data_IF_400003290048
#
_entry.id   IF_400003290048
#
_cell.length_a   1.000
_cell.length_b   1.000
_cell.length_c   1.000
_cell.angle_alpha   90.00
_cell.angle_beta   90.00
_cell.angle_gamma   90.00
#
_symmetry.space_group_name_H-M   'P 1'
#
loop_
_entity.id
_entity.type
_entity.pdbx_description
1 polymer ?
#
# COMPACT_ATOMS: atom_id res chain seq x y z
N UNK A 1 5.43 0.23 -5.46
CA UNK A 1 6.40 0.23 -6.36
C UNK A 1 6.41 -0.60 -6.80
N UNK A 2 6.25 -0.90 -8.45
CA UNK A 2 5.76 -2.03 -9.40
C UNK A 2 7.61 -1.50 -10.01
N UNK A 3 8.58 -2.57 -9.88
CA UNK A 3 9.71 -2.16 -10.40
C UNK A 3 9.58 -3.09 -11.65
N UNK A 4 9.78 -2.85 -13.14
CA UNK A 4 9.65 -3.05 -14.11
C UNK A 4 10.73 -3.09 -14.95
N UNK A 5 11.57 -3.86 -15.78
CA UNK A 5 12.27 -4.60 -16.59
C UNK A 5 11.93 -4.26 -17.83
N UNK A 6 12.04 -3.75 -19.08
CA UNK A 6 11.96 -4.13 -20.39
C UNK A 6 13.59 -4.08 -20.92
N UNK A 7 13.17 -5.59 -21.64
CA UNK A 7 13.96 -6.18 -22.37
C UNK A 7 13.45 -6.59 -23.72
N UNK A 8 14.54 -5.76 -24.66
CA UNK A 8 14.37 -6.50 -26.22
C UNK A 8 15.73 -6.87 -26.60
N UNK A 9 15.50 -8.47 -27.22
CA UNK A 9 16.56 -9.18 -27.68
C UNK A 9 16.48 -9.45 -29.00
N UNK A 10 17.72 -8.95 -29.50
CA UNK A 10 17.96 -9.89 -30.90
C UNK A 10 18.76 -10.95 -30.98
N UNK A 11 18.63 -11.93 -31.97
CA UNK A 11 19.79 -13.21 -31.81
C UNK A 11 20.30 -12.95 -33.23
N UNK A 12 21.52 -12.69 -33.10
CA UNK A 12 22.93 -13.04 -34.30
C UNK A 12 22.50 -14.37 -34.90
N UNK A 13 22.40 -14.53 -36.20
CA UNK A 13 22.56 -15.39 -37.14
C UNK A 13 23.74 -16.44 -37.15
N UNK A 14 23.38 -17.46 -36.80
CA UNK A 14 24.71 -18.42 -36.98
C UNK A 14 25.90 -18.37 -37.98
N UNK A 15 26.89 -18.80 -38.20
CA UNK A 15 27.65 -18.32 -39.16
C UNK A 15 27.10 -20.07 -40.09
N UNK A 16 26.96 -20.11 -41.46
CA UNK A 16 26.30 -21.14 -42.12
C UNK A 16 27.58 -22.35 -42.35
N UNK A 17 27.28 -23.27 -42.31
CA UNK A 17 27.87 -24.71 -42.69
C UNK A 17 26.91 -25.54 -43.26
N UNK A 18 26.83 -26.05 -44.27
CA UNK A 18 26.10 -26.55 -45.41
C UNK A 18 25.74 -28.36 -44.58
N UNK A 19 24.72 -28.63 -45.02
CA UNK A 19 24.00 -29.94 -45.04
C UNK A 19 22.61 -30.12 -44.54
N UNK A 20 21.80 -31.22 -44.47
CA UNK A 20 20.52 -30.97 -45.66
C UNK A 20 19.07 -31.06 -45.06
N UNK A 21 17.81 -30.10 -45.51
CA UNK A 21 16.68 -29.73 -45.33
C UNK A 21 16.07 -30.42 -43.45
N UNK A 22 16.23 -29.87 -42.60
CA UNK A 22 15.18 -30.06 -42.07
C UNK A 22 13.67 -28.88 -42.22
N UNK A 23 12.67 -29.17 -41.57
CA UNK A 23 11.44 -28.57 -42.11
C UNK A 23 11.92 -26.85 -41.15
N UNK A 24 11.71 -25.76 -42.00
CA UNK A 24 12.15 -24.60 -41.94
C UNK A 24 11.83 -23.91 -40.54
N UNK A 25 12.58 -23.82 -39.57
CA UNK A 25 11.99 -23.84 -38.18
C UNK A 25 11.62 -22.25 -37.82
N UNK A 26 9.93 -22.14 -37.28
CA UNK A 26 9.83 -21.39 -37.36
C UNK A 26 10.39 -19.88 -36.87
N UNK A 27 10.72 -19.05 -37.82
CA UNK A 27 11.54 -18.22 -36.93
C UNK A 27 10.42 -17.51 -35.87
N UNK A 28 10.93 -17.54 -34.68
CA UNK A 28 10.17 -17.13 -33.28
C UNK A 28 10.89 -15.82 -33.33
N UNK A 29 9.88 -14.65 -33.36
CA UNK A 29 9.92 -13.25 -33.93
C UNK A 29 10.88 -12.48 -32.59
N UNK A 30 11.46 -11.13 -32.78
CA UNK A 30 11.77 -10.42 -32.28
C UNK A 30 10.79 -9.66 -30.86
N UNK A 31 10.92 -9.89 -29.61
CA UNK A 31 9.69 -9.61 -28.76
C UNK A 31 10.73 -8.94 -27.84
N UNK A 32 9.88 -7.80 -27.26
CA UNK A 32 9.48 -6.70 -26.12
C UNK A 32 9.05 -7.64 -24.96
N UNK A 33 9.79 -7.41 -24.07
CA UNK A 33 9.38 -8.40 -22.70
C UNK A 33 9.39 -7.40 -21.61
N UNK A 34 8.42 -7.47 -20.70
CA UNK A 34 8.34 -6.18 -20.03
C UNK A 34 7.82 -7.08 -18.78
N UNK A 35 8.76 -7.43 -18.02
CA UNK A 35 8.57 -8.04 -16.47
C UNK A 35 8.80 -7.32 -15.37
N UNK A 36 7.69 -7.43 -14.41
CA UNK A 36 7.93 -6.76 -13.16
C UNK A 36 8.30 -7.50 -12.14
N UNK A 37 8.33 -6.79 -10.69
CA UNK A 37 8.81 -7.72 -9.70
C UNK A 37 7.47 -7.33 -8.73
N UNK A 38 7.76 -8.43 -8.00
CA UNK A 38 7.83 -9.75 -8.09
C UNK A 38 7.40 -10.57 -9.43
N UNK A 39 8.05 -11.30 -9.99
CA UNK A 39 7.91 -11.81 -10.97
C UNK A 39 6.48 -12.42 -12.20
N UNK A 40 6.63 -11.67 -13.23
CA UNK A 40 5.17 -12.12 -13.60
C UNK A 40 5.23 -11.04 -14.91
N UNK A 41 4.63 -11.53 -16.44
CA UNK A 41 4.91 -10.56 -17.64
C UNK A 41 4.03 -9.90 -17.95
N UNK A 42 3.79 -8.72 -17.82
CA UNK A 42 3.42 -7.64 -17.79
C UNK A 42 3.24 -6.90 -19.32
N UNK A 43 3.38 -7.76 -20.49
CA UNK A 43 3.88 -6.81 -21.45
C UNK A 43 1.85 -6.45 -22.08
N UNK A 44 1.40 -7.21 -21.80
CA UNK A 44 0.03 -7.08 -22.61
C UNK A 44 -0.65 -5.66 -21.74
N UNK A 45 -0.25 -5.44 -20.54
CA UNK A 45 -0.37 -4.58 -19.45
C UNK A 45 -0.30 -3.08 -20.19
N UNK A 46 1.09 -2.91 -20.89
CA UNK A 46 1.53 -1.54 -21.13
C UNK A 46 1.80 -1.72 -22.47
N UNK A 47 0.96 -1.47 -23.42
CA UNK A 47 1.44 -1.42 -25.04
C UNK A 47 2.33 0.12 -25.19
N UNK A 48 1.44 0.86 -24.99
CA UNK A 48 2.47 2.29 -25.02
C UNK A 48 4.09 1.86 -24.70
N UNK A 49 4.67 1.50 -23.53
CA UNK A 49 6.06 1.41 -23.27
C UNK A 49 6.38 0.51 -24.15
N UNK A 50 5.62 -0.41 -24.42
CA UNK A 50 5.97 -2.25 -25.28
C UNK A 50 6.15 -2.00 -26.70
N UNK A 51 5.34 -0.60 -27.47
CA UNK A 51 5.24 0.04 -28.84
C UNK A 51 6.80 1.06 -28.74
N UNK A 52 6.78 1.94 -27.79
CA UNK A 52 8.28 2.37 -27.85
C UNK A 52 9.34 1.31 -27.51
N UNK A 53 9.26 0.69 -26.81
CA UNK A 53 10.16 -0.16 -26.85
C UNK A 53 10.64 -0.88 -28.26
N UNK A 54 9.81 -1.38 -28.95
CA UNK A 54 9.95 -1.68 -30.63
C UNK A 54 10.49 -0.96 -31.17
N UNK A 55 9.82 0.65 -31.40
CA UNK A 55 10.83 1.68 -31.98
C UNK A 55 11.88 1.86 -31.84
N UNK A 56 12.50 1.97 -30.50
CA UNK A 56 13.87 1.79 -30.24
C UNK A 56 14.95 0.69 -31.15
N UNK A 57 14.55 -0.14 -31.49
CA UNK A 57 14.78 -0.92 -32.60
C UNK A 57 15.99 -1.89 -31.74
N UNK A 58 16.64 -1.44 -30.51
CA UNK A 58 18.11 -2.14 -30.02
C UNK A 58 18.05 -3.52 -29.17
N UNK A 59 18.80 -3.89 -29.09
CA UNK A 59 19.16 -5.07 -27.69
C UNK A 59 19.01 -4.15 -26.93
N UNK A 60 18.38 -4.07 -25.89
CA UNK A 60 18.36 -3.33 -24.50
C UNK A 60 17.72 -4.00 -23.40
N UNK A 61 18.34 -3.59 -22.56
CA UNK A 61 17.67 -4.38 -20.60
C UNK A 61 17.59 -2.69 -19.97
N UNK A 62 16.79 -2.31 -20.00
CA UNK A 62 16.14 -1.14 -19.03
C UNK A 62 15.66 -1.40 -17.72
N UNK A 63 16.41 -0.73 -16.43
CA UNK A 63 15.53 -1.08 -15.19
C UNK A 63 14.59 0.41 -14.91
N UNK A 64 13.58 0.11 -14.77
CA UNK A 64 12.87 1.25 -14.47
C UNK A 64 11.46 1.22 -13.49
N UNK A 65 10.74 2.51 -13.29
CA UNK A 65 9.81 2.30 -12.39
C UNK A 65 8.50 2.40 -13.60
N UNK A 66 7.57 1.89 -13.66
CA UNK A 66 6.16 2.17 -13.97
C UNK A 66 5.36 2.74 -13.54
N UNK A 67 4.66 3.80 -14.25
CA UNK A 67 3.77 5.17 -12.85
C UNK A 67 2.46 5.18 -14.19
N UNK A 68 1.56 5.54 -13.84
CA UNK A 68 0.51 6.21 -14.49
C UNK A 68 0.25 7.61 -13.29
N UNK A 69 0.49 8.80 -14.28
CA UNK A 69 -0.19 10.15 -13.31
C UNK A 69 -1.54 10.77 -13.96
N UNK A 70 -1.91 11.14 -12.87
CA UNK A 70 -3.21 12.07 -13.15
C UNK A 70 -3.34 13.04 -11.81
N UNK A 71 -3.67 14.22 -12.53
CA UNK A 71 -3.96 15.11 -11.83
C UNK A 71 -2.73 15.97 -10.95
N UNK A 72 -1.56 15.71 -11.63
CA UNK A 72 -0.75 16.35 -10.73
C UNK A 72 0.12 15.31 -10.35
N UNK A 73 -0.32 14.14 -9.96
CA UNK A 73 0.46 12.89 -9.10
C UNK A 73 0.71 11.35 -9.93
N UNK A 74 1.14 10.69 -9.08
CA UNK A 74 1.47 9.24 -9.54
C UNK A 74 0.29 8.20 -8.42
N UNK A 75 -0.64 7.80 -9.52
CA UNK A 75 -1.56 7.08 -8.93
C UNK A 75 -1.27 5.48 -9.24
N UNK A 76 -0.63 4.90 -7.98
CA UNK A 76 -0.57 3.64 -7.83
C UNK A 76 -1.79 2.85 -7.72
N UNK A 77 -2.63 3.29 -7.57
CA UNK A 77 -4.25 3.25 -7.80
C UNK A 77 -4.27 2.13 -8.56
N UNK A 78 -4.39 3.38 -10.18
CA UNK A 78 -4.62 3.23 -11.47
C UNK A 78 -3.75 2.23 -12.17
N UNK A 79 -2.42 2.41 -11.31
CA UNK A 79 -1.30 1.23 -11.77
C UNK A 79 -1.59 -0.22 -11.66
N UNK A 80 -1.99 -0.61 -10.39
CA UNK A 80 -2.46 -1.80 -9.62
C UNK A 80 -3.92 -2.34 -10.84
N UNK A 81 -4.48 -1.28 -10.84
CA UNK A 81 -6.21 -1.74 -11.91
C UNK A 81 -5.49 -1.96 -12.86
N UNK A 82 -4.66 -1.08 -13.40
CA UNK A 82 -4.21 -1.53 -15.27
C UNK A 82 -3.91 -2.73 -15.36
N UNK A 83 -2.67 -3.32 -14.41
CA UNK A 83 -2.02 -4.82 -14.25
C UNK A 83 -3.36 -5.70 -14.27
N UNK A 84 -4.91 -5.69 -13.57
CA UNK A 84 -5.51 -6.37 -13.84
C UNK A 84 -6.60 -6.90 -14.17
N UNK A 85 -6.49 -5.54 -15.84
CA UNK A 85 -7.84 -5.40 -16.57
C UNK A 85 -7.42 -6.55 -17.77
N UNK A 86 -8.26 -6.96 -18.60
CA UNK A 86 -8.14 -7.77 -20.38
C UNK A 86 -7.76 -6.80 -21.22
N UNK A 87 -7.25 -7.13 -22.12
CA UNK A 87 -6.24 -6.24 -23.18
C UNK A 87 -7.42 -5.26 -23.90
N UNK A 88 -8.28 -5.98 -24.33
CA UNK A 88 -9.02 -4.96 -24.54
C UNK A 88 -9.58 -3.17 -24.10
N UNK A 89 -9.67 -3.52 -22.42
CA UNK A 89 -9.82 -2.51 -21.46
C UNK A 89 -8.86 -1.96 -21.55
N UNK A 90 -7.41 -2.50 -20.86
CA UNK A 90 -5.75 -2.22 -21.08
C UNK A 90 -5.74 -0.79 -22.62
N UNK A 91 -5.74 -1.42 -23.86
CA UNK A 91 -6.14 -0.68 -24.87
C UNK A 91 -6.53 0.91 -24.93
N UNK A 92 -7.76 1.13 -24.63
CA UNK A 92 -8.66 1.57 -24.12
C UNK A 92 -8.33 2.81 -23.08
N UNK A 93 -7.78 1.99 -21.92
CA UNK A 93 -7.04 3.09 -20.56
C UNK A 93 -5.76 3.63 -21.27
N UNK A 94 -4.89 2.87 -21.55
CA UNK A 94 -3.73 3.49 -22.56
C UNK A 94 -3.61 4.91 -23.41
N UNK A 95 -4.95 5.09 -24.22
CA UNK A 95 -4.89 6.08 -25.15
C UNK A 95 -5.64 7.36 -24.48
N UNK A 96 -5.96 7.44 -23.10
CA UNK A 96 -6.34 8.12 -21.97
C UNK A 96 -5.58 8.44 -21.04
N UNK A 97 -4.76 7.27 -20.42
CA UNK A 97 -3.93 7.50 -19.07
C UNK A 97 -2.54 6.61 -19.24
N UNK A 98 -1.91 7.44 -20.05
CA UNK A 98 -0.98 6.66 -20.39
C UNK A 98 0.15 6.05 -19.45
N UNK A 99 0.66 5.03 -18.99
CA UNK A 99 2.00 4.53 -18.28
C UNK A 99 3.17 5.01 -18.55
N UNK A 100 3.79 5.59 -17.89
CA UNK A 100 5.29 5.43 -18.11
C UNK A 100 6.21 4.91 -17.44
N UNK A 101 7.28 4.76 -18.18
CA UNK A 101 8.44 4.03 -17.94
C UNK A 101 9.79 5.09 -17.00
N UNK A 102 9.60 5.57 -15.48
CA UNK A 102 10.75 6.44 -15.51
C UNK A 102 12.29 4.99 -15.40
N UNK A 103 12.95 5.23 -15.85
CA UNK A 103 14.14 4.59 -16.38
C UNK A 103 15.51 5.16 -15.42
N UNK A 104 16.07 4.01 -14.63
CA UNK A 104 16.97 4.78 -13.91
C UNK A 104 18.06 3.55 -13.37
N UNK A 105 18.16 2.62 -14.35
CA UNK A 105 19.35 1.52 -14.64
C UNK A 105 19.67 1.28 -16.48
N UNK A 106 20.79 0.68 -17.04
CA UNK A 106 20.85 0.12 -18.11
C UNK A 106 22.05 -1.37 -17.48
N UNK A 107 21.21 -2.47 -18.17
CA UNK A 107 21.94 -4.06 -17.83
C UNK A 107 22.40 -4.52 -19.11
N UNK A 108 21.51 -4.24 -19.89
CA UNK A 108 22.24 -4.92 -21.43
C UNK A 108 22.17 -3.49 -22.48
N UNK A 109 23.20 -3.59 -23.47
CA UNK A 109 23.00 -2.55 -24.83
C UNK A 109 23.65 -3.36 -25.66
N UNK A 110 23.21 -2.88 -26.60
CA UNK A 110 24.13 -3.78 -27.67
C UNK A 110 24.26 -5.21 -27.66
N UNK A 111 24.23 -5.92 -26.80
CA UNK A 111 24.60 -7.57 -26.74
C UNK A 111 25.38 -7.32 -25.65
N UNK A 112 26.17 -6.46 -25.00
CA UNK A 112 26.77 -6.27 -24.04
C UNK A 112 26.33 -6.34 -22.65
N UNK A 113 26.48 -7.41 -21.72
CA UNK A 113 25.51 -7.01 -20.98
C UNK A 113 26.50 -6.33 -20.22
N UNK A 114 26.21 -5.62 -19.06
CA UNK A 114 26.25 -4.43 -17.93
C UNK A 114 26.63 -4.78 -16.72
N UNK A 115 26.36 -5.65 -16.13
CA UNK A 115 25.83 -5.39 -14.52
C UNK A 115 26.66 -6.18 -13.71
N UNK A 116 28.39 -6.47 -14.23
CA UNK A 116 29.50 -6.33 -13.38
C UNK A 116 29.96 -4.50 -13.63
N UNK A 117 29.69 -3.74 -14.32
CA UNK A 117 29.82 -1.86 -14.58
C UNK A 117 29.16 -1.41 -13.44
N UNK A 118 30.70 -0.53 -13.10
CA UNK A 118 30.08 0.38 -12.19
C UNK A 118 28.71 1.17 -11.99
N UNK A 119 27.65 1.39 -11.40
CA UNK A 119 26.85 2.56 -11.32
C UNK A 119 26.73 3.18 -12.34
N UNK A 120 27.91 4.42 -12.18
CA UNK A 120 27.78 5.88 -12.76
C UNK A 120 28.06 5.53 -14.44
N UNK A 121 28.90 3.88 -14.62
CA UNK A 121 28.81 4.05 -15.97
C UNK A 121 27.50 3.29 -17.00
N UNK A 122 27.12 2.77 -16.41
CA UNK A 122 25.31 2.18 -16.75
C UNK A 122 24.48 3.29 -16.81
N UNK A 123 24.70 4.37 -16.48
CA UNK A 123 23.96 5.55 -15.96
C UNK A 123 24.44 6.42 -17.01
N UNK A 124 25.63 6.36 -17.27
CA UNK A 124 25.98 7.36 -18.32
C UNK A 124 25.68 6.78 -19.75
N UNK A 125 25.49 5.92 -19.82
CA UNK A 125 25.14 4.77 -20.81
C UNK A 125 23.52 5.01 -21.00
N UNK A 126 22.83 4.88 -20.17
CA UNK A 126 21.34 5.41 -20.07
C UNK A 126 20.81 6.50 -20.72
N UNK A 127 21.90 7.56 -19.94
CA UNK A 127 21.60 8.84 -20.65
C UNK A 127 21.94 9.24 -22.02
N UNK A 128 22.74 8.41 -22.69
CA UNK A 128 23.54 8.35 -24.00
C UNK A 128 22.48 8.26 -24.72
N UNK A 129 21.67 6.95 -24.38
CA UNK A 129 20.69 6.08 -25.15
C UNK A 129 19.59 7.20 -25.32
N UNK A 130 19.42 7.42 -24.11
CA UNK A 130 18.37 8.25 -24.07
C UNK A 130 18.91 9.85 -24.69
N UNK A 131 19.80 10.48 -25.27
CA UNK A 131 20.36 11.59 -26.24
C UNK A 131 20.17 11.16 -27.54
N UNK A 132 21.18 10.11 -27.39
CA UNK A 132 21.12 9.53 -29.21
C UNK A 132 19.73 9.55 -29.80
N UNK A 133 18.57 8.73 -29.28
CA UNK A 133 17.26 8.44 -29.78
C UNK A 133 16.59 9.20 -29.64
N UNK A 134 16.78 10.35 -28.89
CA UNK A 134 15.77 11.54 -28.50
C UNK A 134 14.53 11.12 -27.46
N UNK A 135 14.66 10.16 -26.59
CA UNK A 135 13.63 9.59 -25.99
C UNK A 135 13.09 10.56 -25.28
N UNK A 136 11.56 10.29 -24.84
CA UNK A 136 10.47 10.84 -24.25
C UNK A 136 9.69 10.07 -23.83
N UNK A 137 8.09 10.27 -23.42
CA UNK A 137 7.06 9.99 -23.38
C UNK A 137 7.11 9.00 -24.51
N UNK A 138 6.67 7.65 -24.20
CA UNK A 138 6.53 7.32 -22.45
C UNK A 138 7.25 6.60 -21.61
N UNK A 139 8.75 7.20 -22.29
CA UNK A 139 9.77 6.88 -21.61
C UNK A 139 10.53 8.38 -20.83
N UNK A 140 11.08 8.50 -18.86
CA UNK A 140 11.86 9.20 -18.56
C UNK A 140 12.76 8.91 -17.83
N UNK A 141 13.93 9.78 -17.99
CA UNK A 141 15.46 9.12 -17.16
C UNK A 141 14.78 9.93 -15.78
N UNK A 142 15.02 8.94 -14.61
CA UNK A 142 15.30 9.46 -13.20
C UNK A 142 16.22 10.37 -13.09
N UNK A 143 15.93 11.39 -12.50
CA UNK A 143 17.14 12.53 -11.96
C UNK A 143 18.17 11.93 -11.37
N UNK A 144 19.07 12.33 -11.47
CA UNK A 144 20.03 11.86 -10.32
C UNK A 144 21.06 12.91 -9.27
N UNK A 145 21.18 13.24 -8.65
CA UNK A 145 22.36 13.97 -8.02
C UNK A 145 23.62 13.29 -6.92
N UNK A 146 24.93 13.69 -7.09
CA UNK A 146 25.71 13.41 -5.34
C UNK A 146 25.74 14.75 -4.92
N UNK A 147 24.72 15.10 -4.52
CA UNK A 147 25.09 16.08 -3.60
C UNK A 147 23.54 15.97 -2.39
N UNK A 148 23.92 15.54 -1.18
CA UNK A 148 23.18 15.27 -0.29
C UNK A 148 21.92 16.36 -0.28
N UNK A 149 22.14 17.47 -0.22
CA UNK A 149 20.84 18.88 -0.07
C UNK A 149 20.45 18.85 -1.21
N UNK A 150 20.30 18.86 -2.43
CA UNK A 150 19.44 18.24 -3.63
C UNK A 150 18.96 17.17 -3.18
N UNK A 151 19.38 16.40 -2.73
CA UNK A 151 18.77 14.94 -2.30
C UNK A 151 17.18 15.15 -1.22
N UNK A 152 17.92 15.89 -0.46
CA UNK A 152 16.88 16.23 0.95
C UNK A 152 15.44 17.18 0.24
N UNK A 153 16.34 17.89 -0.63
CA UNK A 153 15.07 19.04 -1.24
C UNK A 153 14.23 17.86 -1.94
N UNK A 154 14.75 17.29 -3.08
CA UNK A 154 13.78 16.16 -3.41
C UNK A 154 12.62 15.27 -3.00
N UNK A 155 12.99 15.00 -1.61
CA UNK A 155 12.61 14.23 -0.58
C UNK A 155 11.21 15.08 0.02
N UNK A 156 11.90 16.56 0.00
CA UNK A 156 10.09 17.29 -0.07
C UNK A 156 9.35 18.44 -0.84
N UNK A 157 9.78 18.37 -2.30
CA UNK A 157 9.50 18.71 -3.05
C UNK A 157 8.41 17.92 -4.11
N UNK A 158 8.80 16.38 -4.18
CA UNK A 158 7.98 15.60 -4.67
C UNK A 158 7.03 14.90 -3.93
N UNK A 159 6.94 14.93 -3.03
CA UNK A 159 6.22 14.21 -1.75
C UNK A 159 4.62 14.65 -2.45
N UNK A 160 4.54 15.89 -2.51
CA UNK A 160 2.89 16.68 -3.15
C UNK A 160 2.90 15.50 -4.41
N UNK A 161 3.74 15.03 -5.21
CA UNK A 161 3.65 14.62 -6.80
C UNK A 161 3.40 12.69 -6.78
N UNK A 162 3.18 12.72 -5.27
CA UNK A 162 3.40 11.44 -5.10
C UNK A 162 4.81 10.25 -5.42
N UNK A 163 5.73 10.68 -4.78
CA UNK A 163 7.17 10.63 -4.99
C UNK A 163 7.34 9.71 -3.25
N UNK A 164 7.25 8.49 -3.13
CA UNK A 164 7.56 7.81 -1.58
C UNK A 164 8.94 8.43 -1.06
N UNK A 165 10.10 8.63 -2.11
CA UNK A 165 11.00 8.92 -1.32
C UNK A 165 12.28 8.46 -2.52
N UNK A 166 13.83 8.66 -2.44
CA UNK A 166 14.89 8.32 -2.97
C UNK A 166 15.59 7.08 -2.78
N UNK A 167 16.48 6.33 -3.85
CA UNK A 167 17.11 5.26 -3.79
C UNK A 167 18.22 5.89 -3.54
N UNK A 168 19.52 5.75 -3.04
CA UNK A 168 21.07 5.50 -2.91
C UNK A 168 21.22 4.25 -3.31
N UNK A 169 22.42 4.56 -4.28
CA UNK A 169 23.28 3.59 -5.24
C UNK A 169 24.68 3.68 -4.89
N UNK A 170 25.14 2.87 -4.56
CA UNK A 170 27.29 3.03 -4.97
C UNK A 170 27.19 3.32 -5.90
N UNK A 171 27.90 4.73 -6.59
CA UNK A 171 28.40 5.17 -7.56
C UNK A 171 29.42 4.15 -8.48
N UNK A 172 30.21 3.21 -7.90
CA UNK A 172 30.88 2.28 -7.78
C UNK A 172 30.62 0.73 -8.09
N UNK A 173 29.11 1.12 -7.59
CA UNK A 173 28.37 -0.39 -7.07
C UNK A 173 28.00 -1.29 -8.56
N UNK A 174 28.40 -2.79 -8.75
CA UNK A 174 27.93 -2.98 -9.13
C UNK A 174 26.28 -3.50 -9.32
N UNK A 175 25.34 -4.13 -10.29
CA UNK A 175 24.10 -4.46 -10.18
C UNK A 175 24.43 -5.63 -10.02
N UNK A 176 23.29 -6.28 -8.65
CA UNK A 176 23.58 -7.73 -8.01
C UNK A 176 22.24 -7.72 -8.12
N UNK A 177 21.92 -8.81 -8.94
CA UNK A 177 20.25 -9.66 -8.63
C UNK A 177 20.19 -10.15 -7.90
N UNK A 178 19.42 -10.19 -7.16
CA UNK A 178 18.23 -10.87 -6.08
C UNK A 178 18.64 -10.19 -5.16
N UNK A 179 20.05 -9.52 -4.78
CA UNK A 179 20.42 -8.98 -3.92
C UNK A 179 20.35 -7.85 -3.25
N UNK A 180 19.81 -7.30 -1.53
CA UNK A 180 19.30 -5.70 -1.61
C UNK A 180 20.41 -5.53 -1.04
N UNK A 181 21.23 -4.42 -2.02
CA UNK A 181 22.12 -4.01 -2.15
C UNK A 181 21.99 -2.56 -2.25
N UNK A 182 20.63 -1.77 -2.10
CA UNK A 182 20.52 -0.45 -2.36
C UNK A 182 19.83 0.24 -0.93
N UNK A 183 20.30 1.41 -1.04
CA UNK A 183 19.23 2.14 0.40
C UNK A 183 18.15 2.68 -0.09
N UNK A 184 17.02 2.41 0.18
CA UNK A 184 15.55 3.13 0.15
C UNK A 184 15.91 4.48 1.19
N UNK A 185 15.71 5.56 1.11
CA UNK A 185 14.78 6.73 1.95
C UNK A 185 13.85 6.70 1.68
N UNK A 186 12.51 7.03 2.31
CA UNK A 186 11.17 7.40 2.61
C UNK A 186 11.10 7.87 2.99
N UNK A 187 9.85 8.92 2.74
CA UNK A 187 9.70 9.84 3.60
C UNK A 187 8.15 9.09 4.52
N UNK A 188 8.24 8.99 6.00
CA UNK A 188 7.30 8.30 6.72
C UNK A 188 6.78 9.71 7.07
N UNK A 189 5.20 9.97 7.19
CA UNK A 189 4.43 10.86 7.73
C UNK A 189 4.58 10.29 9.31
N UNK A 190 4.67 10.84 10.88
CA UNK A 190 5.04 10.51 11.50
C UNK A 190 3.87 11.73 12.26
N UNK A 191 3.07 10.69 13.24
CA UNK A 191 1.92 11.35 13.80
C UNK A 191 2.70 11.01 15.73
N UNK A 192 1.59 11.63 16.92
CA UNK A 192 1.99 11.52 18.05
C UNK A 192 0.85 10.71 18.79
N UNK A 193 1.16 10.04 19.52
CA UNK A 193 -0.51 9.69 20.51
C UNK A 193 0.40 9.41 21.64
N UNK A 194 -0.81 9.52 22.77
CA UNK A 194 -0.20 9.18 24.30
C UNK A 194 -0.80 7.70 24.34
N UNK A 195 0.71 7.26 24.99
CA UNK A 195 0.58 5.60 25.48
C UNK A 195 -0.38 5.64 26.91
N UNK A 196 -1.54 5.05 26.55
CA UNK A 196 -2.28 4.47 27.41
C UNK A 196 -2.64 3.22 28.03
N UNK A 197 -2.07 2.09 27.20
CA UNK A 197 -1.70 0.78 27.72
C UNK A 197 -0.74 0.27 26.88
N UNK A 198 -0.10 -1.09 27.54
CA UNK A 198 0.69 -1.54 26.73
C UNK A 198 0.13 -3.41 26.87
N UNK A 199 0.44 -4.03 25.72
CA UNK A 199 0.46 -5.76 25.84
C UNK A 199 2.01 -6.30 26.82
N UNK A 200 1.84 -7.52 27.16
CA UNK A 200 3.11 -8.02 27.68
C UNK A 200 3.05 -7.83 29.14
N UNK A 201 3.96 -7.60 29.66
CA UNK A 201 4.06 -6.86 31.04
C UNK A 201 5.04 -5.65 31.39
N UNK A 202 4.97 -4.92 32.40
CA UNK A 202 5.30 -3.65 31.97
C UNK A 202 6.70 -3.67 32.28
N UNK A 203 7.68 -4.44 32.64
CA UNK A 203 8.37 -4.49 32.41
C UNK A 203 9.62 -5.39 31.52
N UNK A 204 8.30 -5.66 30.48
CA UNK A 204 9.01 -6.44 28.90
C UNK A 204 7.38 -5.46 27.91
N UNK A 205 7.25 -4.74 27.76
CA UNK A 205 5.96 -4.25 27.05
C UNK A 205 6.51 -4.89 25.55
N UNK A 206 5.23 -5.23 25.03
CA UNK A 206 4.79 -5.79 23.58
C UNK A 206 5.01 -5.18 22.52
N UNK A 207 4.08 -4.28 22.97
CA UNK A 207 2.74 -3.41 21.80
C UNK A 207 2.38 -2.31 22.93
N UNK A 208 2.09 -1.17 21.92
CA UNK A 208 1.20 0.12 23.11
C UNK A 208 0.03 0.23 22.30
N UNK A 209 -0.52 1.04 23.18
CA UNK A 209 -1.82 1.07 22.80
C UNK A 209 -2.08 2.60 22.99
N UNK A 210 -2.23 3.38 21.79
CA UNK A 210 -2.22 4.73 21.65
C UNK A 210 -3.91 5.52 21.50
N UNK A 211 -3.09 6.69 22.34
CA UNK A 211 -4.94 7.17 22.17
C UNK A 211 -4.50 8.97 21.85
N UNK A 212 -5.80 9.35 21.95
CA UNK A 212 -5.79 10.93 22.02
C UNK A 212 -7.12 11.41 22.71
N UNK A 213 -6.68 12.61 23.42
CA UNK A 213 -7.80 13.39 23.75
C UNK A 213 -9.15 13.99 23.07
N UNK A 214 -10.49 13.67 23.01
CA UNK A 214 -11.20 14.96 22.52
C UNK A 214 -11.12 16.31 23.06
N UNK A 215 -12.13 16.74 22.33
CA UNK A 215 -12.16 18.77 22.75
C UNK A 215 -12.73 18.40 23.75
N UNK A 216 -13.78 17.55 23.97
CA UNK A 216 -14.76 16.89 25.51
C UNK A 216 -13.88 16.40 26.51
N UNK A 217 -12.74 16.06 26.07
CA UNK A 217 -11.83 15.63 27.26
C UNK A 217 -11.74 13.87 27.24
N UNK A 218 -12.41 13.30 26.30
CA UNK A 218 -12.18 11.66 26.13
C UNK A 218 -11.07 11.16 25.42
N UNK A 219 -10.27 10.31 26.60
CA UNK A 219 -9.08 9.62 26.30
C UNK A 219 -9.73 8.08 24.98
N UNK A 220 -9.48 8.42 24.06
CA UNK A 220 -10.05 8.00 22.89
C UNK A 220 -8.61 7.03 22.09
N UNK A 221 -8.82 5.47 21.70
CA UNK A 221 -7.84 4.74 21.63
C UNK A 221 -7.80 4.94 19.80
N UNK A 222 -7.20 5.83 19.45
CA UNK A 222 -6.04 6.21 17.96
C UNK A 222 -5.47 4.67 17.26
N UNK A 223 -4.38 4.11 17.90
CA UNK A 223 -4.21 3.07 17.41
C UNK A 223 -3.13 1.88 17.97
N UNK A 224 -3.19 0.95 17.73
CA UNK A 224 -2.56 -0.04 18.32
C UNK A 224 -0.89 -0.38 17.67
N UNK A 225 0.11 -0.35 18.34
CA UNK A 225 1.40 -0.58 17.22
C UNK A 225 1.59 -2.24 17.20
N UNK A 226 3.05 -2.08 16.34
CA UNK A 226 3.18 -3.48 15.83
C UNK A 226 4.09 -3.93 16.97
N UNK A 227 4.87 -5.17 16.66
CA UNK A 227 5.67 -5.35 18.01
C UNK A 227 6.76 -4.88 18.35
N UNK A 228 6.68 -3.97 19.45
CA UNK A 228 8.08 -3.31 19.64
C UNK A 228 9.40 -3.88 19.61
N UNK A 229 10.40 -2.99 18.37
CA UNK A 229 11.94 -3.44 18.55
C UNK A 229 12.63 -3.27 20.18
N UNK A 230 13.42 -4.18 20.40
CA UNK A 230 13.98 -4.25 21.56
C UNK A 230 14.51 -3.08 21.79
N UNK A 231 15.33 -2.30 21.30
CA UNK A 231 16.10 -0.90 22.31
C UNK A 231 14.24 -0.14 22.73
N UNK A 232 13.03 -0.11 21.94
CA UNK A 232 11.99 0.55 22.65
C UNK A 232 11.25 0.06 23.62
N UNK A 233 11.65 -1.11 24.08
CA UNK A 233 10.90 -2.02 25.09
C UNK A 233 11.88 -2.22 26.31
N UNK A 234 13.17 -2.21 26.16
CA UNK A 234 13.97 -1.50 27.54
C UNK A 234 13.42 0.02 27.96
N UNK A 235 13.92 1.29 26.25
CA UNK A 235 13.52 2.28 26.94
C UNK A 235 11.62 2.07 27.80
N UNK A 236 10.80 1.33 26.96
CA UNK A 236 9.58 1.55 27.44
C UNK A 236 9.30 1.32 29.11
N UNK A 237 10.62 -0.26 28.95
CA UNK A 237 10.27 -0.63 30.37
C UNK A 237 10.38 0.26 31.77
N UNK A 238 10.92 1.10 31.44
CA UNK A 238 11.97 2.00 32.39
C UNK A 238 11.17 3.54 32.69
N UNK A 239 10.40 3.71 31.62
CA UNK A 239 9.44 4.90 31.48
C UNK A 239 8.16 4.97 31.82
N UNK A 240 7.60 3.45 31.54
CA UNK A 240 6.44 3.20 31.84
C UNK A 240 5.83 3.06 33.60
N UNK A 241 4.42 3.84 33.33
CA UNK A 241 4.01 3.80 34.86
C UNK A 241 2.94 3.14 34.69
N UNK A 242 2.54 1.79 35.76
CA UNK A 242 1.10 1.68 36.08
C UNK A 242 0.09 2.78 36.58
N UNK A 243 -0.89 2.20 35.72
CA UNK A 243 -2.31 3.55 36.02
C UNK A 243 -2.86 3.29 37.52
N UNK A 244 -3.18 4.92 37.52
CA UNK A 244 -4.21 5.24 38.90
C UNK A 244 -5.19 4.28 38.45
N UNK A 245 -6.05 3.76 39.80
CA UNK A 245 -7.51 3.94 39.56
C UNK A 245 -8.61 4.64 38.82
N UNK A 246 -9.50 4.09 38.31
CA UNK A 246 -10.34 5.45 37.24
C UNK A 246 -9.24 5.26 36.01
N UNK A 247 -8.42 4.68 35.59
CA UNK A 247 -8.02 4.57 34.58
C UNK A 247 -9.07 4.65 32.94
N UNK A 248 -9.14 5.53 32.51
CA UNK A 248 -10.63 5.06 30.92
C UNK A 248 -10.64 4.02 30.46
N UNK A 249 -9.18 3.23 30.46
CA UNK A 249 -9.24 2.11 29.35
C UNK A 249 -9.52 0.61 30.50
N UNK A 250 -9.21 0.81 31.80
CA UNK A 250 -9.64 -0.16 33.19
C UNK A 250 -10.74 -1.18 32.52
N UNK A 251 -11.34 -1.00 32.19
CA UNK A 251 -12.09 -2.17 31.83
C UNK A 251 -12.83 -2.26 30.16
N UNK A 252 -11.70 -1.50 29.48
CA UNK A 252 -11.78 -1.33 28.30
C UNK A 252 -11.81 -2.65 27.49
N UNK A 253 -12.80 -3.35 26.54
CA UNK A 253 -12.52 -4.63 25.76
C UNK A 253 -11.91 -4.37 24.28
N UNK A 254 -11.15 -4.59 24.27
CA UNK A 254 -10.41 -4.44 23.11
C UNK A 254 -10.57 -5.70 22.10
N UNK A 255 -10.60 -6.55 20.92
CA UNK A 255 -10.50 -7.26 20.01
C UNK A 255 -8.88 -7.74 19.81
N UNK A 256 -8.26 -9.36 19.81
CA UNK A 256 -6.75 -9.21 19.49
C UNK A 256 -6.52 -8.89 17.92
N UNK A 257 -7.74 -9.03 17.34
CA UNK A 257 -7.69 -8.92 15.85
C UNK A 257 -8.81 -8.96 15.21
N UNK A 258 -9.00 -7.85 14.16
CA UNK A 258 -10.53 -7.72 13.37
C UNK A 258 -11.35 -8.56 12.95
N UNK A 259 -11.95 -8.71 13.41
CA UNK A 259 -13.12 -10.25 13.89
C UNK A 259 -12.60 -11.12 14.32
N UNK A 260 -12.32 -10.87 15.23
CA UNK A 260 -11.85 -11.76 16.60
C UNK A 260 -13.11 -11.67 18.19
N UNK A 261 -13.40 -12.45 18.63
CA UNK A 261 -14.19 -12.35 20.11
C UNK A 261 -12.78 -12.28 21.38
N UNK A 262 -11.96 -13.24 20.98
CA UNK A 262 -10.59 -13.16 21.96
C UNK A 262 -10.72 -11.66 22.32
N UNK A 263 -10.91 -11.29 23.82
CA UNK A 263 -10.21 -10.37 23.91
C UNK A 263 -8.73 -10.07 24.11
N UNK A 264 -8.16 -8.87 23.73
CA UNK A 264 -6.72 -8.78 24.27
C UNK A 264 -6.21 -8.19 25.23
N UNK A 265 -5.40 -8.75 26.02
CA UNK A 265 -5.24 -8.88 27.24
C UNK A 265 -3.62 -7.52 26.95
N UNK A 266 -3.88 -6.60 28.27
CA UNK A 266 -3.21 -5.01 28.04
C UNK A 266 -3.40 -4.50 29.58
N UNK A 267 -2.35 -4.42 29.95
CA UNK A 267 -2.19 -3.71 31.04
C UNK A 267 -2.06 -1.99 30.73
N UNK A 268 -3.55 -0.97 31.58
CA UNK A 268 -3.45 0.32 31.50
C UNK A 268 -2.32 0.85 32.00
N UNK A 269 -1.72 2.19 31.71
CA UNK A 269 -0.68 2.99 31.96
C UNK A 269 -1.14 4.06 32.08
N UNK A 270 0.31 5.08 33.21
CA UNK A 270 -0.81 6.22 33.25
C UNK A 270 -0.75 7.05 32.06
N UNK A 271 -1.17 7.72 31.11
CA UNK A 271 -1.35 8.81 30.30
C UNK A 271 -0.49 9.76 29.92
N UNK A 272 0.75 9.64 30.15
CA UNK A 272 1.91 10.86 30.52
C UNK A 272 2.91 10.61 29.28
N UNK A 273 3.38 9.43 28.67
CA UNK A 273 4.36 9.25 27.49
C UNK A 273 3.98 9.35 26.40
N UNK A 274 4.44 10.35 25.44
CA UNK A 274 4.11 10.44 24.06
C UNK A 274 4.78 9.32 23.41
N UNK A 275 4.28 8.61 22.49
CA UNK A 275 4.81 7.93 21.06
C UNK A 275 4.95 8.90 19.82
N UNK A 276 5.90 8.85 19.37
CA UNK A 276 5.99 9.21 17.73
C UNK A 276 5.85 8.14 16.89
N UNK A 277 4.87 7.87 15.94
CA UNK A 277 4.68 6.67 15.34
C UNK A 277 4.12 7.14 13.48
N UNK A 278 4.55 5.75 12.84
CA UNK A 278 4.00 5.65 11.37
C UNK A 278 3.02 4.80 11.40
N UNK A 279 1.93 5.38 10.61
CA UNK A 279 1.21 3.77 9.78
C UNK A 279 1.05 4.20 8.38
N UNK A 280 0.16 3.46 8.02
CA UNK A 280 -0.56 3.26 6.33
C UNK A 280 -1.51 4.89 6.46
N UNK A 281 -2.05 5.25 5.54
CA UNK A 281 -3.24 6.50 5.33
C UNK A 281 -4.47 5.50 5.52
N UNK A 282 -4.76 4.42 6.21
CA UNK A 282 -6.49 3.70 6.29
C UNK A 282 -6.26 4.06 7.73
N UNK A 283 -6.75 5.65 7.90
CA UNK A 283 -7.28 6.48 9.05
C UNK A 283 -9.58 6.78 8.51
N UNK A 284 -9.56 6.28 9.57
CA UNK A 284 -11.15 6.29 9.50
C UNK A 284 -11.36 6.97 11.29
N UNK A 285 -11.94 8.45 10.86
CA UNK A 285 -12.64 9.25 12.06
C UNK A 285 -11.02 9.54 13.25
N UNK A 286 -10.18 9.66 12.42
CA UNK A 286 -8.71 10.04 13.10
C UNK A 286 -8.52 9.12 13.66
N UNK A 287 -8.93 7.50 13.56
CA UNK A 287 -7.77 6.46 13.58
C UNK A 287 -7.56 5.28 12.87
N UNK A 288 -6.36 5.02 13.30
CA UNK A 288 -5.76 3.99 12.39
C UNK A 288 -5.99 2.75 12.74
N UNK A 289 -6.57 1.66 11.47
CA UNK A 289 -7.00 0.98 11.23
C UNK A 289 -6.06 -0.59 11.26
N UNK A 290 -5.32 -0.28 10.83
CA UNK A 290 -3.56 -1.06 10.89
C UNK A 290 -3.12 -0.87 11.92
N UNK A 291 -1.90 -1.66 12.27
CA UNK A 291 -1.01 -1.74 13.34
C UNK A 291 -0.25 -0.19 12.93
N UNK A 292 0.35 0.51 13.59
CA UNK A 292 1.69 1.25 12.93
C UNK A 292 2.78 1.08 13.79
N UNK A 293 4.13 1.82 13.21
CA UNK A 293 5.16 1.07 13.36
C UNK A 293 5.76 2.42 14.53
N UNK A 294 5.76 2.10 15.72
CA UNK A 294 6.91 3.27 16.67
C UNK A 294 7.31 3.69 16.61
N UNK A 295 8.26 5.14 16.13
CA UNK A 295 9.41 5.41 15.87
C UNK A 295 10.31 5.64 17.06
N UNK A 296 9.81 6.48 18.00
CA UNK A 296 10.55 6.48 19.39
C UNK A 296 9.52 7.18 20.40
N UNK A 297 10.02 7.11 21.35
CA UNK A 297 9.23 8.08 22.86
C UNK A 297 9.28 9.03 22.09
N UNK A 298 9.09 10.54 22.87
CA UNK A 298 8.79 11.94 22.74
C UNK A 298 8.71 11.61 24.51
N UNK A 299 10.22 11.58 24.91
CA UNK A 299 10.34 12.18 26.46
C UNK A 299 10.36 13.89 26.65
N UNK A 300 10.30 14.74 25.28
CA UNK A 300 10.12 15.85 25.36
C UNK A 300 8.69 16.25 25.28
N UNK A 301 7.76 15.94 24.52
CA UNK A 301 6.42 15.96 24.99
C UNK A 301 5.37 15.62 25.76
N UNK A 302 4.58 16.29 26.43
CA UNK A 302 3.51 16.15 27.24
C UNK A 302 2.70 15.77 26.51
N UNK A 303 1.05 15.17 27.58
CA UNK A 303 -0.30 14.97 26.79
C UNK A 303 -0.74 15.77 25.86
N UNK A 304 -0.55 17.23 26.84
CA UNK A 304 -1.00 18.52 26.23
C UNK A 304 -0.62 18.67 24.79
N UNK A 305 0.59 18.48 24.56
CA UNK A 305 1.42 18.63 23.05
C UNK A 305 0.64 17.84 22.14
N UNK A 306 -0.04 16.91 22.40
CA UNK A 306 -0.50 15.96 21.44
C UNK A 306 -1.72 16.54 20.53
N UNK A 307 -2.12 16.52 19.66
CA UNK A 307 -3.04 17.10 18.96
C UNK A 307 -4.45 16.14 19.41
N UNK A 308 -5.59 17.26 19.26
CA UNK A 308 -6.80 16.65 19.98
C UNK A 308 -7.48 15.50 18.28
N UNK A 309 -7.91 15.00 19.32
CA UNK A 309 -8.77 13.94 18.08
C UNK A 309 -10.02 14.45 17.79
N UNK A 310 -10.24 15.32 16.75
CA UNK A 310 -11.53 15.92 16.00
C UNK A 310 -12.37 14.75 16.27
N UNK A 311 -13.71 15.11 16.72
CA UNK A 311 -15.04 14.49 16.43
C UNK A 311 -15.83 15.12 15.03
N UNK A 312 -16.02 14.41 14.39
CA UNK A 312 -16.61 14.21 13.44
C UNK A 312 -17.87 15.37 13.82
N UNK A 313 -18.25 16.70 13.44
CA UNK A 313 -19.18 17.31 13.45
C UNK A 313 -19.84 17.29 14.79
N UNK A 314 -19.58 19.13 15.60
CA UNK A 314 -20.92 19.16 16.64
C UNK A 314 -20.59 20.42 16.96
N UNK A 315 -20.42 21.30 16.88
CA UNK A 315 -20.74 22.99 17.07
C UNK A 315 -19.05 23.88 17.13
N UNK A 316 -18.71 24.57 16.55
CA UNK A 316 -17.98 25.68 16.35
C UNK A 316 -17.97 26.41 17.92
N UNK A 317 -16.68 26.95 18.15
CA UNK A 317 -16.41 27.69 19.21
C UNK A 317 -17.27 28.91 19.98
N UNK A 318 -18.51 28.46 20.51
CA UNK A 318 -19.79 30.19 20.95
C UNK A 318 -18.94 30.16 22.64
N UNK A 319 -18.02 31.57 22.61
CA UNK A 319 -18.70 32.54 24.13
C UNK A 319 -19.82 32.27 24.36
N UNK A 320 -20.11 31.86 25.93
CA UNK A 320 -21.40 32.13 26.62
C UNK A 320 -21.89 33.55 25.77
N UNK A 321 -23.71 33.25 25.72
CA UNK A 321 -24.43 33.83 27.04
C UNK A 321 -25.43 33.55 27.67
N UNK A 322 -26.31 34.04 28.29
CA UNK A 322 -27.14 33.72 29.30
C UNK A 322 -28.86 32.76 28.50
N UNK A 323 -29.41 32.38 29.63
CA UNK A 323 -31.07 31.94 29.31
C UNK A 323 -31.35 32.40 28.84
N UNK A 324 -32.15 31.07 27.51
CA UNK A 324 -33.80 31.35 27.34
C UNK A 324 -34.79 30.02 27.04
N UNK A 325 -35.55 29.90 27.35
CA UNK A 325 -36.03 28.64 27.50
C UNK A 325 -36.83 28.24 25.66
N UNK A 326 -37.41 27.12 25.78
CA UNK A 326 -38.72 26.46 24.77
C UNK A 326 -38.44 26.63 23.37
N UNK A 327 -38.91 25.16 22.74
CA UNK A 327 -39.14 24.25 22.94
C UNK A 327 -39.00 22.88 21.41
N UNK A 328 -38.97 22.09 21.83
CA UNK A 328 -38.69 20.76 20.79
C UNK A 328 -39.84 20.99 19.52
N UNK A 329 -39.24 20.53 18.73
CA UNK A 329 -39.95 19.72 17.79
C UNK A 329 -39.19 18.54 17.16
N UNK A 330 -39.73 17.18 17.42
CA UNK A 330 -39.61 15.68 16.64
C UNK A 330 -39.19 16.01 15.71
N UNK A 331 -38.12 15.56 14.85
CA UNK A 331 -38.30 15.12 13.37
C UNK A 331 -37.63 13.79 13.42
N UNK A 332 -38.21 12.66 13.01
CA UNK A 332 -38.03 11.35 13.17
C UNK A 332 -36.69 10.95 12.26
N UNK A 333 -35.70 10.27 13.16
CA UNK A 333 -34.93 9.68 12.34
C UNK A 333 -34.85 8.63 11.79
N UNK A 334 -34.94 8.75 10.60
CA UNK A 334 -35.03 7.32 9.82
C UNK A 334 -33.68 6.38 10.21
N UNK A 335 -33.97 5.16 10.36
CA UNK A 335 -33.10 4.25 10.75
C UNK A 335 -32.35 4.25 9.18
N UNK A 336 -30.71 4.60 9.15
CA UNK A 336 -29.54 3.82 8.32
C UNK A 336 -29.82 2.42 8.15
N UNK A 337 -29.72 1.93 6.74
CA UNK A 337 -30.25 0.37 6.44
C UNK A 337 -28.49 0.05 6.70
N UNK A 338 -28.71 -1.24 7.51
CA UNK A 338 -27.75 -2.29 7.96
C UNK A 338 -26.91 -2.50 7.04
N UNK A 339 -25.38 -2.42 6.26
CA UNK A 339 -25.17 -3.02 5.47
C UNK A 339 -24.75 -4.23 5.73
N UNK A 340 -25.22 -5.36 4.61
CA UNK A 340 -24.90 -7.01 4.53
C UNK A 340 -23.74 -7.34 4.06
N UNK A 341 -22.94 -7.63 4.40
CA UNK A 341 -21.37 -8.26 4.52
C UNK A 341 -21.38 -9.89 4.01
N UNK A 342 -20.58 -9.81 3.01
CA UNK A 342 -20.13 -11.33 2.37
C UNK A 342 -18.74 -11.07 2.58
N UNK A 343 -18.23 -12.61 3.16
CA UNK A 343 -17.20 -12.78 3.05
C UNK A 343 -16.57 -13.85 1.87
N UNK A 344 -15.54 -13.93 1.10
CA UNK A 344 -15.02 -14.88 0.43
C UNK A 344 -13.90 -15.20 1.56
N UNK A 345 -13.69 -16.95 2.26
CA UNK A 345 -12.62 -17.44 3.09
C UNK A 345 -12.08 -19.06 2.73
N UNK A 346 -10.99 -19.05 2.92
CA UNK A 346 -10.91 -20.88 2.41
C UNK A 346 -11.44 -21.79 3.27
N UNK A 347 -11.92 -22.70 3.04
CA UNK A 347 -12.88 -23.59 3.68
C UNK A 347 -12.17 -24.97 4.52
N UNK A 348 -11.70 -24.78 5.31
CA UNK A 348 -11.39 -26.25 6.69
C UNK A 348 -9.63 -26.03 6.48
N UNK A 349 -9.31 -26.30 7.96
CA UNK A 349 -7.80 -26.88 8.49
C UNK A 349 -7.01 -28.07 8.11
N UNK A 350 -8.37 -29.05 7.51
CA UNK A 350 -7.87 -30.11 7.10
C UNK A 350 -8.30 -30.63 5.85
N UNK A 351 -7.49 -31.37 4.81
CA UNK A 351 -7.31 -32.42 4.25
C UNK A 351 -8.62 -32.07 3.05
N UNK A 352 -7.76 -30.93 2.12
CA UNK A 352 -7.99 -31.12 0.54
C UNK A 352 -7.44 -29.85 0.29
N UNK A 353 -7.61 -28.84 1.08
CA UNK A 353 -6.85 -27.44 0.54
C UNK A 353 -6.82 -26.35 -0.71
N UNK A 354 -8.31 -26.42 -1.49
CA UNK A 354 -8.72 -26.04 -2.27
C UNK A 354 -10.11 -25.93 -2.37
N UNK A 355 -10.86 -25.80 -1.45
CA UNK A 355 -12.27 -25.17 -1.07
C UNK A 355 -12.40 -24.31 -0.38
N UNK A 356 -13.26 -23.64 -0.95
CA UNK A 356 -13.65 -22.10 -0.65
C UNK A 356 -15.00 -21.54 -0.19
N UNK A 357 -15.38 -20.91 0.56
CA UNK A 357 -16.77 -20.58 0.96
C UNK A 357 -17.05 -18.95 0.97
N UNK A 358 -18.67 -19.04 1.30
CA UNK A 358 -19.21 -17.35 1.35
C UNK A 358 -19.97 -17.90 2.71
N UNK A 359 -18.95 -16.31 3.27
CA UNK A 359 -19.63 -16.39 4.77
C UNK A 359 -20.52 -14.96 4.51
N UNK A 360 -22.26 -14.63 4.76
CA UNK A 360 -22.66 -13.61 5.40
C UNK A 360 -23.99 -14.11 6.91
N UNK A 361 -23.92 -12.58 7.38
CA UNK A 361 -24.75 -12.74 8.37
C UNK A 361 -25.63 -11.90 8.14
N UNK A 362 -27.26 -12.60 8.26
CA UNK A 362 -28.47 -11.59 8.47
C UNK A 362 -28.85 -12.00 9.71
N UNK A 363 -29.03 -11.09 10.49
CA UNK A 363 -29.81 -10.81 11.78
C UNK A 363 -28.69 -11.71 12.56
N UNK A 364 -29.61 -12.94 13.28
CA UNK A 364 -28.55 -13.81 14.13
C UNK A 364 -28.21 -14.98 13.29
N UNK A 365 -28.37 -15.39 12.19
CA UNK A 365 -27.87 -16.40 11.20
C UNK A 365 -27.18 -16.24 10.86
N UNK A 366 -25.79 -17.57 10.44
CA UNK A 366 -25.31 -17.35 9.94
C UNK A 366 -25.12 -18.02 8.51
N UNK A 367 -24.84 -18.16 7.17
CA UNK A 367 -24.91 -18.62 6.32
C UNK A 367 -23.41 -19.33 5.80
N UNK A 368 -23.25 -20.48 5.20
CA UNK A 368 -22.12 -20.79 4.69
C UNK A 368 -22.44 -21.67 3.47
N UNK A 369 -21.56 -21.14 2.38
CA UNK A 369 -21.94 -21.91 1.12
C UNK A 369 -20.65 -21.80 0.84
N UNK A 370 -20.26 -23.60 0.67
CA UNK A 370 -19.21 -24.01 -0.15
C UNK A 370 -18.95 -24.14 -1.86
N UNK A 371 -17.67 -23.56 -2.03
CA UNK A 371 -17.36 -23.43 -3.32
C UNK A 371 -15.98 -24.13 -3.67
N UNK A 372 -15.74 -24.87 -5.18
CA UNK A 372 -14.68 -25.90 -5.29
C UNK A 372 -13.58 -24.92 -5.38
N UNK A 373 -13.63 -23.71 -5.95
CA UNK A 373 -12.41 -22.29 -5.74
C UNK A 373 -13.11 -21.08 -5.45
N UNK A 374 -11.94 -20.29 -5.58
CA UNK A 374 -11.80 -18.84 -4.66
C UNK A 374 -13.08 -18.33 -6.18
N UNK A 375 -12.68 -18.12 -7.51
CA UNK A 375 -13.57 -17.32 -8.42
C UNK A 375 -14.54 -17.74 -8.55
N UNK A 376 -15.10 -19.26 -7.69
CA UNK A 376 -16.54 -19.49 -8.42
C UNK A 376 -17.43 -18.82 -6.74
N UNK A 377 -16.50 -18.77 -5.72
CA UNK A 377 -16.74 -18.21 -4.35
C UNK A 377 -16.68 -16.56 -4.49
N UNK A 378 -16.53 -16.14 -4.85
CA UNK A 378 -16.17 -14.89 -5.46
C UNK A 378 -17.51 -14.35 -6.68
N UNK A 379 -17.40 -14.99 -7.36
CA UNK A 379 -18.79 -15.10 -8.20
C UNK A 379 -20.05 -14.98 -7.57
N UNK A 380 -19.96 -15.95 -6.84
CA UNK A 380 -21.42 -16.22 -5.72
C UNK A 380 -21.61 -15.30 -4.62
N UNK A 381 -20.33 -14.57 -4.20
CA UNK A 381 -20.53 -13.76 -3.12
C UNK A 381 -21.20 -12.11 -3.58
N UNK A 382 -20.53 -11.87 -5.17
CA UNK A 382 -20.82 -10.69 -5.90
C UNK A 382 -21.85 -10.81 -6.70
N UNK A 383 -22.68 -12.17 -6.54
CA UNK A 383 -24.69 -12.10 -7.02
C UNK A 383 -25.62 -11.85 -6.46
N UNK A 384 -25.40 -12.24 -4.83
CA UNK A 384 -26.00 -12.55 -3.96
C UNK A 384 -26.01 -11.13 -3.22
N UNK A 385 -24.53 -10.45 -3.10
CA UNK A 385 -24.63 -9.02 -2.99
C UNK A 385 -25.30 -7.99 -3.60
N UNK A 386 -24.97 -8.09 -4.40
CA UNK A 386 -26.30 -7.35 -6.00
C UNK A 386 -27.54 -7.50 -5.24
N UNK A 387 -28.12 -8.42 -4.76
CA UNK A 387 -29.62 -8.29 -4.16
C UNK A 387 -30.13 -7.42 -2.79
N UNK A 388 -28.57 -7.23 -2.47
CA UNK A 388 -28.77 -6.58 -0.81
C UNK A 388 -28.25 -5.24 -0.74
N UNK A 389 -28.56 -4.28 -1.53
CA UNK A 389 -28.06 -2.90 -1.20
C UNK A 389 -28.48 -1.99 0.21
N UNK A 390 -27.47 -1.87 0.88
CA UNK A 390 -26.37 -1.92 0.97
C UNK A 390 -25.91 -3.24 1.22
N UNK A 391 -24.47 -3.74 0.52
CA UNK A 391 -23.89 -4.49 1.30
C UNK A 391 -22.29 -4.41 0.37
N UNK A 392 -21.11 -5.47 1.23
CA UNK A 392 -19.73 -5.61 0.83
C UNK A 392 -19.61 -7.00 0.40
N UNK A 393 -18.33 -7.37 -0.36
CA UNK A 393 -18.03 -8.29 -0.39
C UNK A 393 -16.30 -8.53 -0.09
N UNK A 394 -15.57 -9.05 0.70
CA UNK A 394 -15.01 -9.04 1.44
C UNK A 394 -14.37 -10.49 0.98
N UNK A 395 -12.88 -10.52 0.17
CA UNK A 395 -12.24 -11.68 -0.24
C UNK A 395 -10.78 -11.44 0.68
N UNK A 396 -10.91 -12.93 1.09
CA UNK A 396 -9.73 -13.18 2.05
C UNK A 396 -8.77 -14.38 1.24
N UNK A 397 -7.62 -14.06 0.86
CA UNK A 397 -6.62 -14.96 0.78
C UNK A 397 -6.23 -16.28 2.08
N UNK A 398 -5.48 -16.87 1.49
CA UNK A 398 -4.96 -18.50 1.88
C UNK A 398 -4.75 -17.84 3.28
N UNK A 399 -3.96 -16.69 3.55
CA UNK A 399 -3.14 -15.98 4.73
C UNK A 399 -4.36 -15.36 5.27
N UNK A 400 -5.47 -15.46 5.68
CA UNK A 400 -6.18 -14.95 6.16
C UNK A 400 -6.46 -13.34 5.82
N UNK A 401 -5.47 -12.67 4.86
CA UNK A 401 -5.74 -10.84 4.90
C UNK A 401 -6.89 -11.04 3.59
N UNK A 402 -7.27 -9.96 3.80
CA UNK A 402 -7.95 -9.31 2.48
C UNK A 402 -7.30 -8.93 1.55
N UNK A 403 -7.73 -9.30 0.35
CA UNK A 403 -6.89 -9.58 -0.81
C UNK A 403 -8.00 -8.23 -1.84
N UNK A 404 -9.21 -8.39 -1.72
CA UNK A 404 -9.99 -7.24 -1.89
C UNK A 404 -11.24 -7.35 -1.54
N UNK A 405 -12.18 -6.23 -2.17
CA UNK A 405 -13.06 -6.10 -1.69
C UNK A 405 -14.34 -5.29 -2.86
N UNK A 406 -15.85 -5.61 -2.64
CA UNK A 406 -16.86 -5.04 -3.69
C UNK A 406 -18.00 -4.50 -3.01
N UNK A 407 -18.11 -3.15 -2.83
CA UNK A 407 -19.39 -2.65 -2.36
C UNK A 407 -20.27 -2.20 -3.24
N UNK A 408 -22.03 -2.06 -3.20
CA UNK A 408 -22.89 -2.57 -3.86
C UNK A 408 -24.17 -1.66 -2.32
N UNK A 409 -24.65 -0.35 -3.59
CA UNK A 409 -25.76 0.29 -2.62
C UNK A 409 -24.87 1.83 -2.20
N UNK A 410 -25.55 2.14 -1.14
CA UNK A 410 -25.08 4.09 -1.21
C UNK A 410 -24.14 3.98 -0.51
N UNK A 411 -23.09 4.14 -0.93
CA UNK A 411 -21.32 4.60 -0.20
C UNK A 411 -21.91 6.14 -0.34
N UNK A 412 -21.76 6.78 1.09
CA UNK A 412 -21.64 8.22 1.79
C UNK A 412 -20.84 8.94 0.65
N UNK A 413 -20.08 8.44 -0.60
CA UNK A 413 -19.42 9.78 -1.60
C UNK A 413 -20.18 9.25 -2.97
N UNK A 414 -20.86 10.30 -3.30
CA UNK A 414 -20.80 10.42 -5.03
C UNK A 414 -20.14 10.84 -4.95
N UNK A 415 -18.57 10.41 -6.29
CA UNK A 415 -18.06 11.15 -6.91
C UNK A 415 -17.93 10.49 -8.29
N UNK A 416 -18.79 11.55 -9.56
CA UNK A 416 -19.45 10.99 -10.50
C UNK A 416 -18.05 10.43 -11.69
N UNK A 417 -17.95 8.68 -12.01
CA UNK A 417 -16.99 8.49 -12.77
C UNK A 417 -17.58 8.10 -14.39
#
# INVERSE_FOLDING_TARGET
MCEVRAGLRRRAAPPTREAPASPPPRTRTNGVKIDISPPGRLTAAFPEISEAAQALGEDVVIDGEAVIHREGRLDFAALQQRTSRRPAAVARLAGREPAHLIAFDLLLHAGTTMLDWPYRERRAALESLFQGHGLAAPWALTPTTGDPDQARQWMTQWAAAGVEGIVAKGASQPYQPGRRGWQKYRRRETAEAIIGAVTGTLAHPQTLLLGRYTNEGEFRLVARSTPLPERLRGDGAELITPARAGHPWQEMRISSHWGSREPLAFTPVTPELVAEFFGDMAIDAGRWRHPVGVHRLRGDMTPEDVPLLETAWGTAPHKRPEAATQPAKEETMAKTPQRTVYRVTPAGERGDGNRWQVEHKEGRREEREPHRTQEEAISAARSQAKGHEPAQVIVHGRDGRIRTEYTYGNDPRRTPG
#
